data_IF_573556924859
#
_entry.id   IF_573556924859
#
_cell.length_a   1.000
_cell.length_b   1.000
_cell.length_c   1.000
_cell.angle_alpha   90.00
_cell.angle_beta   90.00
_cell.angle_gamma   90.00
#
_symmetry.space_group_name_H-M   'P 1'
#
loop_
_entity.id
_entity.type
_entity.pdbx_description
1 polymer ?
#
# COMPACT_ATOMS: atom_id res chain seq x y z
N UNK A 1 0.47 -20.59 8.77
CA UNK A 1 -0.96 -19.47 9.22
C UNK A 1 -0.35 -18.57 8.20
N UNK A 2 -2.13 -17.79 7.39
CA UNK A 2 -2.02 -16.57 6.66
C UNK A 2 -2.44 -15.16 8.08
N UNK A 3 -1.49 -14.59 7.87
CA UNK A 3 -1.54 -13.70 8.91
C UNK A 3 -2.76 -13.03 8.28
N UNK A 4 -3.86 -12.32 9.34
CA UNK A 4 -5.00 -11.62 9.38
C UNK A 4 -4.73 -10.32 8.10
N UNK A 5 -5.77 -9.97 7.58
CA UNK A 5 -5.33 -8.29 6.84
C UNK A 5 -5.60 -7.18 7.57
N UNK A 6 -5.01 -6.28 7.25
CA UNK A 6 -4.90 -5.00 7.63
C UNK A 6 -6.31 -4.26 7.85
N UNK A 7 -6.91 -4.49 9.12
CA UNK A 7 -8.47 -3.21 8.80
C UNK A 7 -7.99 -2.08 8.17
N UNK A 8 -8.30 -1.48 6.88
CA UNK A 8 -8.63 0.20 6.57
C UNK A 8 -10.06 0.71 6.17
N UNK A 9 -9.92 1.54 6.58
CA UNK A 9 -11.24 2.41 6.36
C UNK A 9 -11.44 3.19 4.73
N UNK A 10 -12.12 2.26 4.06
CA UNK A 10 -11.91 2.75 2.81
C UNK A 10 -13.59 3.15 2.44
N UNK A 11 -13.24 4.48 1.97
CA UNK A 11 -14.69 5.21 1.51
C UNK A 11 -15.43 4.75 0.48
N UNK A 12 -16.81 4.85 0.25
CA UNK A 12 -17.15 4.42 -1.15
C UNK A 12 -16.44 5.12 -2.31
N UNK A 13 -16.92 4.19 -3.31
CA UNK A 13 -16.33 4.96 -5.04
C UNK A 13 -14.75 3.84 -5.20
N UNK A 14 -14.18 3.19 -4.32
CA UNK A 14 -12.44 2.48 -4.82
C UNK A 14 -13.51 0.61 -4.79
N UNK A 15 -12.71 0.67 -5.88
CA UNK A 15 -12.74 -0.89 -6.18
C UNK A 15 -11.30 -1.67 -5.63
N UNK A 16 -11.38 -2.44 -4.89
CA UNK A 16 -10.51 -2.92 -4.64
C UNK A 16 -9.55 -3.98 -6.09
N UNK A 17 -8.87 -3.65 -6.43
CA UNK A 17 -8.09 -4.94 -7.90
C UNK A 17 -7.33 -6.17 -6.98
N UNK A 18 -6.60 -5.86 -5.86
CA UNK A 18 -6.60 -7.15 -5.17
C UNK A 18 -6.35 -6.26 -3.62
N UNK A 19 -5.88 -7.05 -3.12
CA UNK A 19 -5.29 -6.89 -1.63
C UNK A 19 -4.82 -8.16 -0.75
N UNK A 20 -3.54 -7.76 -0.42
CA UNK A 20 -2.71 -8.99 0.60
C UNK A 20 -2.00 -7.84 1.82
N UNK A 21 -2.64 -6.77 2.08
CA UNK A 21 -1.62 -6.00 3.01
C UNK A 21 -2.00 -6.78 4.48
N UNK A 22 -1.32 -7.50 5.44
CA UNK A 22 -1.37 -8.30 6.39
C UNK A 22 -0.95 -7.36 7.18
N UNK A 23 -1.24 -8.13 8.70
CA UNK A 23 -1.02 -7.60 10.41
C UNK A 23 0.70 -7.67 10.36
N UNK A 24 1.18 -8.36 9.13
CA UNK A 24 2.71 -8.69 9.64
C UNK A 24 3.58 -7.65 10.37
N UNK A 25 4.28 -7.88 10.93
CA UNK A 25 5.05 -6.74 12.01
C UNK A 25 6.84 -6.78 11.12
N UNK A 26 6.65 -5.43 10.08
CA UNK A 26 8.18 -5.42 9.53
C UNK A 26 9.42 -4.89 10.73
N UNK A 27 9.03 -4.99 11.65
CA UNK A 27 10.16 -4.62 12.55
C UNK A 27 10.68 -5.93 13.16
N UNK A 28 9.86 -7.46 13.24
CA UNK A 28 10.20 -8.36 13.10
C UNK A 28 11.24 -9.39 12.11
N UNK A 29 11.02 -8.57 10.70
CA UNK A 29 11.51 -8.83 9.68
C UNK A 29 13.27 -8.43 9.73
N UNK A 30 14.00 -9.35 10.06
CA UNK A 30 15.55 -8.79 10.17
C UNK A 30 15.94 -9.29 9.51
N UNK A 31 15.53 -10.56 9.23
CA UNK A 31 17.23 -11.57 8.11
C UNK A 31 15.37 -12.29 7.22
N UNK A 32 16.05 -13.22 6.43
CA UNK A 32 15.50 -14.12 5.28
C UNK A 32 14.38 -15.38 6.60
N UNK A 33 14.78 -15.96 7.27
CA UNK A 33 14.49 -16.81 8.34
C UNK A 33 12.73 -16.47 9.03
N UNK A 34 11.92 -14.76 8.72
CA UNK A 34 11.33 -14.63 8.69
C UNK A 34 10.62 -15.07 8.19
N UNK A 35 9.15 -15.73 8.89
CA UNK A 35 8.02 -16.38 8.33
C UNK A 35 7.01 -15.99 7.73
N UNK A 36 6.94 -14.64 7.67
CA UNK A 36 6.50 -13.98 7.03
C UNK A 36 7.13 -12.76 5.86
N UNK A 37 8.36 -13.37 5.33
CA UNK A 37 9.11 -12.30 4.61
C UNK A 37 8.39 -12.24 3.26
N UNK A 38 7.67 -13.24 2.93
CA UNK A 38 6.98 -13.49 1.55
C UNK A 38 5.68 -11.87 1.99
N UNK A 39 5.29 -11.56 2.89
CA UNK A 39 3.97 -10.73 2.89
C UNK A 39 4.82 -9.14 2.40
N UNK A 40 6.00 -9.52 2.50
CA UNK A 40 6.72 -7.96 2.07
C UNK A 40 6.81 -8.04 0.75
N UNK A 41 6.45 -7.80 -0.35
CA UNK A 41 6.54 -7.52 -1.86
C UNK A 41 6.11 -6.36 -2.51
N UNK A 42 6.53 -6.28 -3.73
CA UNK A 42 6.07 -5.24 -4.80
C UNK A 42 4.71 -5.52 -4.81
N UNK A 43 3.56 -5.68 -4.92
CA UNK A 43 2.35 -5.99 -5.17
C UNK A 43 1.45 -6.05 -3.86
N UNK A 44 1.43 -5.52 -2.83
CA UNK A 44 0.83 -5.78 -1.74
C UNK A 44 -0.76 -5.05 -1.75
N UNK A 45 -1.02 -3.94 -2.47
CA UNK A 45 -2.39 -4.19 -2.63
C UNK A 45 -2.73 -2.80 -4.05
N UNK A 46 -3.45 -2.53 -4.58
CA UNK A 46 -4.24 -1.99 -5.45
C UNK A 46 -5.02 -1.44 -5.38
N UNK A 47 -5.88 -0.32 -5.32
CA UNK A 47 -7.07 0.34 -4.96
C UNK A 47 -7.41 1.66 -6.27
N UNK A 48 -8.31 1.31 -6.81
CA UNK A 48 -8.68 2.21 -8.16
C UNK A 48 -10.26 2.58 -7.80
N UNK A 49 -10.29 3.99 -7.69
CA UNK A 49 -11.06 5.21 -8.06
C UNK A 49 -11.27 5.90 -9.52
N UNK A 50 -12.08 5.11 -10.32
CA UNK A 50 -12.65 5.19 -11.48
C UNK A 50 -13.01 6.72 -11.93
N UNK A 51 -14.28 7.43 -10.46
CA UNK A 51 -14.90 8.52 -10.80
C UNK A 51 -13.67 9.90 -10.63
N UNK A 52 -12.79 9.56 -10.06
CA UNK A 52 -11.60 10.52 -9.75
C UNK A 52 -10.52 10.08 -10.43
N UNK A 53 -10.44 9.18 -10.83
CA UNK A 53 -9.20 9.25 -12.11
C UNK A 53 -8.37 8.42 -11.53
N UNK A 54 -8.24 8.08 -10.34
CA UNK A 54 -6.70 7.21 -8.93
C UNK A 54 -6.59 6.37 -9.15
N UNK A 55 -5.17 5.97 -8.95
CA UNK A 55 -4.90 4.66 -8.27
C UNK A 55 -3.69 4.92 -7.32
N UNK A 56 -4.49 4.24 -6.38
CA UNK A 56 -3.45 4.10 -4.76
C UNK A 56 -2.92 2.65 -5.16
N UNK A 57 -1.82 2.55 -4.64
CA UNK A 57 -0.86 1.19 -4.60
C UNK A 57 0.34 1.80 -4.28
N UNK A 58 0.50 0.04 -3.37
CA UNK A 58 1.56 0.07 -1.94
C UNK A 58 2.24 -1.45 -2.71
N UNK A 59 3.53 -0.99 -2.36
CA UNK A 59 4.80 -2.20 -2.36
C UNK A 59 5.72 -1.95 -1.43
N UNK A 60 6.25 -2.76 -0.98
CA UNK A 60 7.30 -3.00 -0.10
C UNK A 60 8.58 -3.36 -1.02
N UNK A 61 9.64 -2.59 -1.48
CA UNK A 61 10.85 -2.48 -1.82
C UNK A 61 11.92 -2.04 -1.04
N UNK A 62 13.30 -2.79 -1.46
CA UNK A 62 12.73 -4.06 -2.34
C UNK A 62 12.09 -5.14 -1.53
N UNK A 63 11.65 -5.67 -2.93
CA UNK A 63 10.92 -6.78 -2.39
C UNK A 63 11.59 -8.16 -1.29
N UNK A 64 10.98 -8.59 -0.55
CA UNK A 64 11.73 -10.10 0.51
C UNK A 64 12.70 -9.81 0.98
N UNK A 65 13.20 -8.41 0.98
CA UNK A 65 13.83 -7.70 1.93
C UNK A 65 13.55 -6.66 3.37
N UNK A 66 14.40 -7.51 4.40
CA UNK A 66 14.25 -6.67 5.62
C UNK A 66 15.03 -5.39 5.03
N UNK A 67 15.38 -4.93 4.89
CA UNK A 67 16.12 -3.80 4.77
C UNK A 67 15.61 -2.50 3.55
N UNK A 68 14.02 -3.26 3.13
CA UNK A 68 12.92 -2.68 2.50
C UNK A 68 12.21 -1.74 3.12
N UNK A 69 11.11 -0.96 2.53
CA UNK A 69 10.08 -0.19 2.92
C UNK A 69 8.84 0.03 2.69
N UNK A 70 7.35 0.42 2.87
CA UNK A 70 6.68 0.58 2.98
C UNK A 70 6.34 1.89 1.18
N UNK A 71 6.33 1.69 0.19
CA UNK A 71 6.03 2.71 -0.84
C UNK A 71 4.59 2.70 -1.53
N UNK A 72 4.21 3.62 -0.94
CA UNK A 72 2.44 4.21 -1.22
C UNK A 72 2.45 5.34 -2.02
N UNK A 73 2.01 4.91 -3.49
CA UNK A 73 2.23 6.28 -4.79
C UNK A 73 0.82 6.50 -5.12
N UNK A 74 0.22 7.29 -5.05
CA UNK A 74 -1.10 7.69 -5.94
C UNK A 74 -0.96 8.34 -7.39
N UNK A 75 -1.70 7.67 -8.35
CA UNK A 75 -1.25 8.17 -9.74
C UNK A 75 -2.48 8.90 -10.25
N UNK A 76 -2.26 8.86 -11.49
CA UNK A 76 -3.39 9.61 -12.50
C UNK A 76 -3.82 8.01 -13.35
N UNK A 77 -4.94 7.54 -13.43
CA UNK A 77 -5.65 6.18 -13.65
C UNK A 77 -5.65 6.43 -15.22
N UNK A 78 -6.50 7.57 -16.09
CA UNK A 78 -6.03 7.61 -17.38
C UNK A 78 -4.26 7.34 -17.53
N UNK A 79 -3.65 7.68 -17.22
CA UNK A 79 -2.01 7.68 -17.68
C UNK A 79 -1.20 6.99 -16.58
N UNK A 80 -1.20 5.84 -15.69
CA UNK A 80 -0.70 5.77 -14.78
C UNK A 80 1.22 5.52 -15.08
N UNK A 81 2.16 6.25 -14.16
CA UNK A 81 3.75 6.21 -14.30
C UNK A 81 3.72 6.31 -13.01
N UNK A 82 4.56 4.62 -12.26
CA UNK A 82 4.65 4.47 -11.13
C UNK A 82 6.32 5.15 -10.87
N UNK A 83 6.95 5.14 -12.14
CA UNK A 83 8.20 6.47 -12.21
C UNK A 83 7.71 7.95 -12.03
N UNK A 84 6.83 8.32 -11.71
CA UNK A 84 6.66 9.41 -11.91
C UNK A 84 5.32 9.71 -11.45
N UNK A 85 4.92 9.15 -10.33
CA UNK A 85 3.92 9.15 -9.41
C UNK A 85 3.26 10.72 -8.93
N UNK A 86 2.00 10.91 -8.93
CA UNK A 86 1.33 12.16 -8.67
C UNK A 86 1.42 12.55 -7.52
N UNK A 87 2.03 11.31 -5.92
CA UNK A 87 2.06 11.39 -5.02
C UNK A 87 2.80 9.88 -4.70
N UNK A 88 4.14 10.57 -3.39
CA UNK A 88 4.61 9.50 -3.03
C UNK A 88 4.80 9.73 -1.27
N UNK A 89 4.73 8.05 -0.51
CA UNK A 89 4.97 8.23 0.56
C UNK A 89 5.53 7.00 1.12
N UNK A 90 7.12 6.81 1.99
CA UNK A 90 7.43 5.44 1.90
C UNK A 90 7.92 5.94 3.68
N UNK A 91 7.67 4.43 4.23
CA UNK A 91 8.23 4.37 5.69
C UNK A 91 8.03 2.92 6.23
N UNK A 92 8.74 2.89 6.85
CA UNK A 92 8.76 1.00 7.42
C UNK A 92 8.06 0.44 8.52
N UNK A 93 7.31 1.72 8.91
CA UNK A 93 6.27 2.15 10.08
C UNK A 93 5.09 1.48 9.93
N UNK A 94 4.62 -0.10 10.04
CA UNK A 94 3.01 -0.52 9.63
C UNK A 94 1.61 0.67 9.94
N UNK A 95 1.87 1.11 11.04
CA UNK A 95 1.14 2.43 11.58
C UNK A 95 1.15 3.73 10.95
N UNK A 96 2.11 4.33 10.29
CA UNK A 96 2.25 5.06 9.25
C UNK A 96 1.78 5.21 7.98
N UNK A 97 2.27 3.84 7.79
CA UNK A 97 1.33 3.16 6.34
C UNK A 97 -0.13 3.26 6.11
N UNK A 98 -0.59 1.97 6.90
CA UNK A 98 -1.98 2.62 7.48
C UNK A 98 -2.51 4.28 7.62
N UNK A 99 -2.13 4.58 8.40
CA UNK A 99 -2.80 6.49 8.58
C UNK A 99 -2.40 7.08 7.57
N UNK A 100 -1.63 7.19 6.10
CA UNK A 100 -1.40 7.78 5.12
C UNK A 100 -1.97 7.06 3.79
N UNK A 101 -2.83 5.42 4.22
CA UNK A 101 -3.59 5.00 3.02
C UNK A 101 -4.68 5.73 3.52
N UNK A 102 -5.38 5.58 4.64
CA UNK A 102 -6.64 6.01 4.79
C UNK A 102 -6.61 7.69 4.79
N UNK A 103 -5.80 8.51 5.23
CA UNK A 103 -5.67 10.04 4.62
C UNK A 103 -5.91 9.99 3.35
N UNK A 104 -5.03 9.43 2.15
CA UNK A 104 -5.38 9.45 0.61
C UNK A 104 -6.56 9.10 -0.06
N UNK A 105 -7.10 8.04 1.02
CA UNK A 105 -8.05 7.20 0.72
C UNK A 105 -9.40 8.75 0.54
N UNK A 106 -9.02 9.34 1.64
CA UNK A 106 -10.18 10.02 2.51
C UNK A 106 -10.42 11.44 1.44
N UNK A 107 -9.11 11.91 0.72
CA UNK A 107 -8.69 13.10 0.60
C UNK A 107 -9.28 12.65 -1.25
N UNK A 108 -8.85 12.04 -1.65
CA UNK A 108 -9.27 11.59 -3.28
C UNK A 108 -10.88 11.56 -3.05
N UNK A 109 -11.54 10.95 -2.25
CA UNK A 109 -12.42 10.59 -1.97
C UNK A 109 -13.65 11.75 -2.43
N UNK A 110 -13.16 13.13 -1.37
CA UNK A 110 -13.25 14.23 -1.57
C UNK A 110 -13.41 15.24 -2.40
N UNK A 111 -12.53 14.55 -3.60
CA UNK A 111 -12.10 15.53 -4.96
C UNK A 111 -10.87 16.61 -4.33
N UNK A 112 -9.92 16.08 -3.38
CA UNK A 112 -8.65 16.90 -3.08
C UNK A 112 -8.02 15.95 -4.44
#
# INVERSE_FOLDING_TARGET
MIPPLVPLRIPAGWKISFNQFTESNPELFIDDEYIYRWEFNEDIFQFENSYRKRILDLSWRPEFNPNGEYILVLLDADFPDWSQPLSEFRTKEIKKIIEKTEQWLAEVSKGG
#
